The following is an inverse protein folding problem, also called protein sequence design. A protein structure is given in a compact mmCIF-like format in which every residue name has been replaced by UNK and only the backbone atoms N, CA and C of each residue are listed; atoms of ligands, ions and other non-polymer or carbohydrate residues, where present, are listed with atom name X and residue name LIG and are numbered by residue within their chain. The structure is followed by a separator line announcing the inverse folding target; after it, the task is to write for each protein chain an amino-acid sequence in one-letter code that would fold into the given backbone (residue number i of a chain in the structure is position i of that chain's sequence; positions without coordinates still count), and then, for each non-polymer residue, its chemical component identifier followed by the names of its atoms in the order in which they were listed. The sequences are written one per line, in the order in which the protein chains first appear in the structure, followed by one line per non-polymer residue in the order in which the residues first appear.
data_IF_770516530850
#
_entry.id   IF_770516530850
#
_cell.length_a   1.000
_cell.length_b   1.000
_cell.length_c   1.000
_cell.angle_alpha   90.00
_cell.angle_beta   90.00
_cell.angle_gamma   90.00
#
_symmetry.space_group_name_H-M   'P 1'
#
loop_
_entity.id
_entity.type
_entity.pdbx_description
1 polymer ?
#
# COMPACT_ATOMS: atom_id res chain seq x y z
N UNK A 1 -10.78 0.20 38.70
CA UNK A 1 -9.83 -0.69 38.09
C UNK A 1 -9.23 -0.87 36.84
N UNK A 2 -7.83 -1.44 36.29
CA UNK A 2 -7.20 -0.57 35.35
C UNK A 2 -8.43 -0.77 34.07
N UNK A 3 -8.18 0.56 33.29
CA UNK A 3 -9.36 0.82 32.17
C UNK A 3 -10.58 2.45 32.33
N UNK A 4 -10.28 2.09 33.77
CA UNK A 4 -11.68 3.01 34.20
C UNK A 4 -10.99 3.74 35.47
N UNK A 5 -12.01 5.04 34.95
CA UNK A 5 -12.02 5.96 35.75
C UNK A 5 -12.83 6.65 36.56
N UNK A 6 -13.08 7.75 37.66
CA UNK A 6 -14.33 8.25 38.17
C UNK A 6 -15.19 7.76 39.52
N UNK A 7 -15.92 8.38 39.94
CA UNK A 7 -16.19 8.36 41.63
C UNK A 7 -16.48 6.58 41.90
N UNK A 8 -16.88 5.86 40.86
CA UNK A 8 -17.50 4.54 41.13
C UNK A 8 -16.93 3.85 39.62
N UNK A 9 -15.46 3.74 39.32
CA UNK A 9 -14.88 3.24 38.04
C UNK A 9 -15.97 3.03 36.77
N UNK A 10 -16.39 3.64 36.60
CA UNK A 10 -17.69 3.86 35.62
C UNK A 10 -17.04 4.30 34.21
N UNK A 11 -16.47 5.11 34.34
CA UNK A 11 -15.72 5.93 32.86
C UNK A 11 -14.87 5.01 32.49
N UNK A 12 -14.71 5.13 30.77
CA UNK A 12 -13.41 4.46 30.37
C UNK A 12 -12.53 5.47 30.43
N UNK A 13 -11.11 4.63 30.55
CA UNK A 13 -10.16 5.69 30.30
C UNK A 13 -10.48 6.67 28.71
N UNK A 14 -10.57 7.62 28.56
CA UNK A 14 -10.80 9.22 27.25
C UNK A 14 -9.44 8.49 26.33
N UNK A 15 -9.19 7.68 24.81
CA UNK A 15 -7.98 8.12 24.34
C UNK A 15 -7.02 9.45 24.19
N UNK A 16 -5.98 9.83 24.32
CA UNK A 16 -5.21 8.19 25.04
C UNK A 16 -4.37 7.98 26.09
N UNK A 17 -5.83 7.96 27.12
CA UNK A 17 -4.82 7.32 28.05
C UNK A 17 -5.43 5.83 28.42
N UNK A 18 -4.66 4.92 29.28
CA UNK A 18 -5.07 3.54 29.88
C UNK A 18 -4.55 3.18 30.99
N UNK A 19 -4.83 1.89 31.69
CA UNK A 19 -4.34 1.50 32.78
C UNK A 19 -4.92 1.84 34.05
N UNK A 20 -4.38 1.98 35.08
CA UNK A 20 -4.49 2.52 36.54
C UNK A 20 -4.69 3.64 36.56
N UNK A 21 -5.83 4.25 36.79
CA UNK A 21 -6.51 5.55 36.86
C UNK A 21 -6.32 6.11 35.93
N UNK A 22 -6.03 5.40 34.32
CA UNK A 22 -5.44 6.77 33.63
C UNK A 22 -4.68 7.12 33.29
N UNK A 23 -3.52 6.43 33.53
CA UNK A 23 -2.12 7.43 33.80
C UNK A 23 -0.93 7.02 32.75
N UNK A 24 -1.61 6.15 31.96
CA UNK A 24 -0.37 5.48 31.01
C UNK A 24 -0.88 6.18 29.69
N UNK A 25 -0.11 6.24 28.66
CA UNK A 25 -0.56 7.00 27.26
C UNK A 25 -0.31 5.75 26.36
N UNK A 26 -1.44 5.41 25.55
CA UNK A 26 -0.99 4.62 24.43
C UNK A 26 -0.44 5.90 23.22
N UNK A 27 0.73 5.33 22.61
CA UNK A 27 1.40 5.58 21.74
C UNK A 27 1.01 4.55 20.47
N UNK A 28 -0.71 5.01 20.25
CA UNK A 28 -0.80 3.89 18.84
C UNK A 28 -1.96 4.55 18.63
N UNK A 29 -2.42 4.33 17.31
CA UNK A 29 -4.06 4.68 17.16
C UNK A 29 -5.42 4.21 17.88
N UNK A 30 -6.53 5.08 18.16
CA UNK A 30 -7.23 4.75 19.13
C UNK A 30 -8.12 3.67 18.59
N UNK A 31 -7.71 2.83 17.85
CA UNK A 31 -8.21 1.22 17.66
C UNK A 31 -7.46 0.15 18.27
N UNK A 32 -5.98 0.67 18.33
CA UNK A 32 -5.43 -0.11 18.92
C UNK A 32 -5.19 -0.05 20.28
N UNK A 33 -5.79 0.95 21.28
CA UNK A 33 -5.37 1.08 22.39
C UNK A 33 -6.77 0.44 23.38
N UNK A 34 -6.07 -0.75 23.64
CA UNK A 34 -6.74 -1.55 24.72
C UNK A 34 -6.87 -0.66 26.28
N UNK A 35 -8.02 -0.17 26.76
CA UNK A 35 -8.02 0.91 27.56
C UNK A 35 -7.18 0.10 28.92
N UNK A 36 -7.30 -1.06 28.97
CA UNK A 36 -6.32 -1.86 30.46
C UNK A 36 -5.16 -2.31 30.16
N UNK A 37 -4.55 -2.62 28.70
CA UNK A 37 -3.35 -3.07 28.54
C UNK A 37 -2.47 -2.51 27.64
N UNK A 38 -3.09 -1.06 27.61
CA UNK A 38 -2.54 -0.29 26.39
C UNK A 38 -2.57 -0.45 24.82
N UNK A 39 -1.23 -0.30 23.99
CA UNK A 39 -1.28 -0.62 22.88
C UNK A 39 -1.35 -2.31 22.44
N UNK A 40 -2.10 -2.74 21.34
CA UNK A 40 -2.61 -4.08 21.66
C UNK A 40 -0.93 -4.13 20.55
N UNK A 41 -0.22 -5.13 21.07
CA UNK A 41 1.08 -5.71 20.15
C UNK A 41 2.23 -4.85 20.03
N UNK A 42 2.17 -4.26 20.99
CA UNK A 42 3.76 -3.00 20.93
C UNK A 42 4.81 -4.35 21.31
N UNK A 43 4.54 -5.30 21.63
CA UNK A 43 5.69 -6.93 21.99
C UNK A 43 6.24 -7.34 20.68
N UNK A 44 4.95 -7.38 19.63
CA UNK A 44 4.65 -8.51 19.19
C UNK A 44 4.95 -8.01 17.32
N UNK A 45 4.92 -6.71 16.87
CA UNK A 45 4.53 -6.33 15.28
C UNK A 45 2.91 -5.64 15.42
N UNK A 46 2.84 -4.87 14.85
CA UNK A 46 1.43 -4.70 14.22
C UNK A 46 0.75 -5.28 14.00
N UNK A 47 -0.75 -5.00 13.72
CA UNK A 47 -1.97 -5.80 13.78
C UNK A 47 -2.07 -5.92 12.02
N UNK A 48 -2.14 -6.89 11.14
CA UNK A 48 -2.56 -6.97 9.89
C UNK A 48 -3.32 -5.53 9.05
N UNK A 49 -2.13 -5.37 8.36
CA UNK A 49 -2.41 -3.64 7.50
C UNK A 49 -2.33 -2.55 8.31
N UNK A 50 -1.47 -3.07 9.30
CA UNK A 50 -0.51 -1.57 9.94
C UNK A 50 0.54 -1.98 10.10
N UNK A 51 1.60 -0.91 10.24
CA UNK A 51 3.02 -0.67 10.37
C UNK A 51 3.62 0.41 11.20
N UNK A 52 4.58 0.88 11.19
CA UNK A 52 5.32 1.50 11.82
C UNK A 52 5.72 1.60 13.53
N UNK A 53 6.54 2.76 13.87
CA UNK A 53 7.17 2.37 15.59
C UNK A 53 5.38 2.14 16.27
N UNK A 54 4.65 2.49 15.77
CA UNK A 54 3.50 3.05 17.12
C UNK A 54 2.04 2.30 16.25
N UNK A 55 2.26 1.56 15.27
CA UNK A 55 1.36 0.43 14.30
C UNK A 55 0.26 1.38 13.92
N UNK A 56 0.56 3.30 13.46
CA UNK A 56 -0.13 4.43 13.27
C UNK A 56 -0.20 4.16 11.54
N UNK A 57 0.93 3.61 10.51
CA UNK A 57 0.76 3.38 9.79
C UNK A 57 -0.06 2.66 8.96
N UNK A 58 -1.25 2.88 8.06
CA UNK A 58 -1.78 1.51 7.52
C UNK A 58 -1.24 1.50 6.29
N UNK A 59 -1.16 -0.06 5.67
CA UNK A 59 -0.27 -0.57 4.64
C UNK A 59 -0.67 0.47 3.11
N UNK A 60 0.58 0.71 2.77
CA UNK A 60 0.28 1.31 1.57
C UNK A 60 -0.10 0.24 0.54
N UNK A 61 -0.69 0.77 -0.51
CA UNK A 61 -0.63 -0.61 -1.67
C UNK A 61 0.53 -0.63 -2.53
N UNK A 62 0.76 -1.91 -2.86
CA UNK A 62 0.18 -3.11 -2.80
C UNK A 62 0.61 -3.77 -1.89
N UNK A 63 1.20 -3.70 -0.34
CA UNK A 63 1.39 -4.06 0.53
C UNK A 63 0.55 -4.38 1.52
N UNK A 64 0.51 -5.91 2.13
CA UNK A 64 -0.52 -5.95 3.59
C UNK A 64 0.24 -6.56 4.39
N UNK A 65 -1.02 -7.33 5.08
CA UNK A 65 -0.91 -8.38 6.21
C UNK A 65 0.17 -7.61 7.63
N UNK A 66 0.75 -8.69 8.17
CA UNK A 66 1.34 -7.87 9.25
C UNK A 66 2.83 -7.34 9.04
N UNK A 67 2.77 -6.03 9.85
CA UNK A 67 3.75 -5.05 9.10
C UNK A 67 4.25 -4.70 7.69
N UNK A 68 2.91 -5.37 7.05
CA UNK A 68 3.46 -4.57 5.95
C UNK A 68 3.77 -5.67 4.17
N UNK A 69 4.13 -6.61 5.48
CA UNK A 69 5.34 -7.34 4.62
C UNK A 69 4.63 -8.57 3.50
N UNK A 70 3.47 -8.50 3.09
CA UNK A 70 2.85 -9.03 2.40
C UNK A 70 2.58 -8.02 1.09
N UNK A 71 2.50 -8.75 -0.57
CA UNK A 71 2.45 -8.08 -1.62
C UNK A 71 0.82 -8.57 -2.34
N UNK A 72 -0.14 -8.08 -2.28
CA UNK A 72 -1.36 -8.30 -3.34
C UNK A 72 -0.59 -8.02 -4.50
N UNK A 73 -1.40 -9.28 -5.43
CA UNK A 73 -1.00 -9.78 -6.42
C UNK A 73 -2.75 -9.02 -7.28
N UNK A 74 -3.74 -8.27 -7.27
CA UNK A 74 -4.80 -7.54 -7.38
C UNK A 74 -4.54 -6.26 -7.70
N UNK A 75 -5.54 -5.63 -8.25
CA UNK A 75 -6.14 -4.06 -7.87
C UNK A 75 -6.43 -4.00 -6.79
N UNK A 76 -6.27 -2.47 -6.87
CA UNK A 76 -6.45 -1.81 -5.38
C UNK A 76 -7.51 -1.77 -4.92
N UNK A 77 -8.86 -2.02 -5.46
CA UNK A 77 -10.45 -2.13 -5.07
C UNK A 77 -10.68 -3.50 -4.69
N UNK A 78 -9.31 -4.48 -5.21
CA UNK A 78 -9.65 -5.48 -4.54
C UNK A 78 -8.72 -6.28 -3.24
N UNK A 79 -7.57 -4.94 -2.80
CA UNK A 79 -6.87 -5.40 -1.96
C UNK A 79 -6.92 -4.89 -0.70
N UNK A 80 -7.39 -5.85 0.62
CA UNK A 80 -7.44 -5.68 1.55
C UNK A 80 -6.31 -5.34 2.31
N UNK A 81 -5.73 -4.33 3.17
CA UNK A 81 -4.89 -4.73 3.71
C UNK A 81 -4.48 -5.61 4.68
N UNK A 82 -5.28 -6.07 5.49
CA UNK A 82 -5.29 -7.00 6.22
C UNK A 82 -5.18 -7.83 6.25
N UNK A 83 -6.16 -8.90 4.87
CA UNK A 83 -6.06 -10.53 4.58
C UNK A 83 -5.60 -10.34 2.81
N UNK A 84 -5.40 -9.08 2.35
CA UNK A 84 -4.44 -9.54 0.89
C UNK A 84 -5.67 -9.60 0.03
N UNK A 85 -5.71 -10.05 -1.42
CA UNK A 85 -6.77 -10.13 -2.00
C UNK A 85 -7.88 -10.69 -2.13
N UNK A 86 -8.67 -9.92 -2.07
CA UNK A 86 -10.29 -10.69 -1.86
C UNK A 86 -10.96 -11.29 -2.90
N UNK A 87 -11.60 -12.15 -2.68
CA UNK A 87 -12.27 -13.17 -3.74
C UNK A 87 -13.67 -12.24 -4.18
N UNK A 88 -13.59 -12.07 -5.43
CA UNK A 88 -14.84 -11.43 -6.20
C UNK A 88 -15.36 -12.67 -6.50
N UNK A 89 -17.01 -12.58 -6.46
CA UNK A 89 -18.20 -13.39 -6.73
C UNK A 89 -18.36 -13.21 -8.29
N UNK A 90 -18.24 -11.18 -8.83
CA UNK A 90 -18.42 -11.31 -10.12
C UNK A 90 -17.40 -11.61 -10.97
N UNK A 91 -17.25 -12.10 -11.47
CA UNK A 91 -16.59 -12.90 -12.78
C UNK A 91 -16.42 -11.67 -13.72
N UNK A 92 -15.45 -11.13 -14.32
CA UNK A 92 -15.22 -9.75 -14.99
C UNK A 92 -14.66 -10.36 -16.12
N UNK A 93 -14.97 -10.04 -17.39
CA UNK A 93 -14.50 -10.64 -18.67
C UNK A 93 -13.58 -9.75 -19.61
N UNK A 94 -13.42 -8.11 -18.84
CA UNK A 94 -12.53 -7.60 -19.50
C UNK A 94 -11.82 -7.06 -18.12
N UNK A 95 -10.32 -7.31 -18.39
CA UNK A 95 -9.81 -6.67 -16.82
C UNK A 95 -8.88 -5.46 -17.22
N UNK A 96 -9.17 -4.58 -16.30
CA UNK A 96 -8.08 -3.18 -16.63
C UNK A 96 -6.20 -3.80 -16.95
N UNK A 97 -5.84 -3.00 -18.04
CA UNK A 97 -4.61 -3.07 -18.23
C UNK A 97 -3.55 -3.76 -17.26
N UNK A 98 -2.49 -4.48 -17.38
CA UNK A 98 -1.86 -4.76 -16.16
C UNK A 98 -2.17 -5.88 -15.08
N UNK A 99 -3.78 -6.63 -15.12
CA UNK A 99 -4.33 -7.82 -14.85
C UNK A 99 -5.11 -8.40 -15.98
N UNK A 100 -5.30 -9.96 -15.16
CA UNK A 100 -5.77 -10.67 -16.40
C UNK A 100 -6.25 -11.95 -15.47
N UNK A 101 -7.35 -12.65 -16.40
CA UNK A 101 -7.98 -14.02 -15.48
C UNK A 101 -9.30 -13.78 -15.45
N UNK A 102 -10.65 -14.86 -15.27
CA UNK A 102 -11.31 -14.78 -14.69
C UNK A 102 -12.78 -13.50 -14.06
N UNK A 103 -11.40 -13.11 -12.97
CA UNK A 103 -11.53 -12.14 -11.52
C UNK A 103 -11.11 -10.79 -11.80
N UNK A 104 -10.37 -10.52 -12.47
CA UNK A 104 -8.64 -9.94 -12.94
C UNK A 104 -7.97 -9.75 -11.25
N UNK A 105 -8.10 -10.85 -11.13
CA UNK A 105 -6.85 -10.91 -9.55
C UNK A 105 -5.63 -11.20 -9.96
N UNK A 106 -5.10 -11.38 -10.82
CA UNK A 106 -4.32 -11.82 -11.59
C UNK A 106 -3.26 -10.37 -12.19
N UNK A 107 -2.33 -9.97 -11.64
CA UNK A 107 -1.49 -9.26 -11.43
C UNK A 107 -0.85 -9.73 -13.01
N UNK A 108 0.33 -8.92 -14.09
CA UNK A 108 0.96 -9.79 -14.67
C UNK A 108 2.30 -9.74 -14.00
N UNK A 109 3.12 -10.73 -14.31
CA UNK A 109 4.10 -11.10 -13.83
C UNK A 109 5.19 -10.41 -14.60
N UNK A 110 6.42 -9.97 -13.96
CA UNK A 110 7.74 -9.24 -15.38
C UNK A 110 7.80 -10.63 -15.96
N UNK A 111 8.15 -10.37 -17.22
CA UNK A 111 8.23 -9.38 -18.38
C UNK A 111 7.17 -9.01 -19.01
N UNK A 112 5.75 -9.37 -18.64
CA UNK A 112 4.19 -9.22 -19.36
C UNK A 112 3.81 -7.58 -18.72
N UNK A 113 2.85 -7.25 -19.34
CA UNK A 113 2.66 -6.17 -19.24
C UNK A 113 1.06 -5.74 -20.08
N UNK A 114 0.30 -4.94 -19.75
CA UNK A 114 -0.94 -4.29 -21.00
C UNK A 114 -2.14 -5.40 -20.31
N UNK A 115 -3.41 -5.66 -21.75
CA UNK A 115 -4.28 -6.03 -21.50
C UNK A 115 -3.95 -7.88 -21.74
N UNK A 116 -4.74 -8.34 -20.77
CA UNK A 116 -4.09 -10.04 -20.63
C UNK A 116 -3.12 -10.74 -20.43
N UNK A 117 -2.23 -9.36 -20.31
CA UNK A 117 -0.69 -9.53 -20.47
C UNK A 117 0.10 -10.42 -21.39
N UNK A 118 -0.31 -9.70 -22.52
CA UNK A 118 0.16 -10.23 -23.48
C UNK A 118 1.58 -9.83 -24.53
N UNK A 119 1.83 -8.09 -24.32
CA UNK A 119 2.71 -7.62 -24.35
C UNK A 119 3.88 -7.91 -23.09
N UNK A 120 5.24 -7.53 -23.91
CA UNK A 120 6.22 -7.84 -22.62
C UNK A 120 7.44 -6.24 -22.55
N UNK A 121 8.17 -6.22 -21.90
CA UNK A 121 8.51 -4.91 -21.71
C UNK A 121 10.10 -5.83 -21.92
N UNK A 122 10.85 -4.89 -22.77
CA UNK A 122 12.02 -5.02 -23.14
C UNK A 122 12.90 -4.31 -22.25
N UNK A 123 13.00 -4.12 -20.97
CA UNK A 123 13.34 -2.88 -20.00
C UNK A 123 14.05 -3.70 -18.75
N UNK A 124 14.82 -3.16 -17.79
CA UNK A 124 14.60 -3.53 -16.60
C UNK A 124 13.16 -3.69 -15.97
N UNK A 125 13.40 -4.84 -14.65
CA UNK A 125 11.93 -4.99 -14.05
C UNK A 125 11.35 -3.68 -13.05
N UNK A 126 12.53 -2.86 -12.77
CA UNK A 126 12.16 -2.03 -11.98
C UNK A 126 11.81 -0.53 -13.14
N UNK A 127 11.65 -0.66 -14.55
CA UNK A 127 11.38 0.10 -15.30
C UNK A 127 10.37 -0.54 -15.55
N UNK A 128 9.43 -1.57 -15.75
CA UNK A 128 8.71 -2.50 -16.29
C UNK A 128 7.11 -1.86 -15.13
N UNK A 129 5.92 -0.56 -15.75
CA UNK A 129 4.79 -0.92 -15.53
C UNK A 129 4.10 -1.90 -15.77
N UNK A 130 3.23 -2.63 -15.24
CA UNK A 130 2.36 -3.56 -15.62
C UNK A 130 1.13 -2.96 -16.83
N UNK A 131 0.82 -1.56 -16.29
CA UNK A 131 -0.19 -1.31 -17.47
C UNK A 131 0.37 -0.81 -18.16
N UNK A 132 1.46 0.14 -18.82
CA UNK A 132 1.81 0.80 -19.59
C UNK A 132 3.30 0.68 -19.85
N UNK A 133 3.95 -0.62 -19.86
CA UNK A 133 5.30 -1.51 -20.29
C UNK A 133 6.22 -0.27 -19.22
N UNK A 134 7.42 -0.03 -20.63
CA UNK A 134 8.66 0.46 -20.09
C UNK A 134 8.48 1.77 -19.88
N UNK A 135 8.64 2.55 -18.63
CA UNK A 135 8.42 3.46 -18.28
C UNK A 135 10.06 4.36 -18.35
N UNK A 136 9.91 5.79 -19.21
CA UNK A 136 11.51 6.26 -19.29
C UNK A 136 11.20 6.87 -17.72
N UNK A 137 12.05 6.77 -17.32
CA UNK A 137 12.58 7.56 -16.23
C UNK A 137 13.63 8.32 -17.07
N UNK A 138 13.07 9.43 -17.11
CA UNK A 138 13.99 10.54 -17.24
C UNK A 138 14.55 10.89 -15.89
N UNK A 139 15.83 10.84 -16.08
CA UNK A 139 16.30 11.74 -14.77
C UNK A 139 16.12 13.15 -13.98
N UNK A 140 15.26 13.59 -14.81
CA UNK A 140 15.06 15.43 -14.31
C UNK A 140 13.38 15.42 -14.09
N UNK A 141 13.35 14.77 -12.80
CA UNK A 141 11.95 14.76 -11.96
C UNK A 141 12.54 15.90 -10.79
N UNK A 142 13.71 17.16 -11.20
CA UNK A 142 13.97 18.14 -10.53
C UNK A 142 13.60 18.96 -10.72
N UNK A 143 12.90 19.52 -11.78
CA UNK A 143 11.98 20.34 -12.19
C UNK A 143 10.70 20.24 -12.61
N UNK A 144 9.99 20.91 -11.46
CA UNK A 144 8.98 21.46 -10.87
C UNK A 144 8.63 23.13 -11.49
N UNK A 145 10.11 23.16 -12.29
CA UNK A 145 9.47 24.79 -13.09
C UNK A 145 9.60 24.89 -14.75
N UNK A 146 8.88 23.62 -14.91
CA UNK A 146 8.85 23.48 -16.20
C UNK A 146 7.18 23.94 -16.96
N UNK A 147 6.32 24.26 -15.94
CA UNK A 147 5.16 24.50 -15.97
C UNK A 147 5.14 26.15 -16.49
N UNK A 148 6.35 26.56 -16.60
CA UNK A 148 5.77 27.98 -17.02
C UNK A 148 6.36 28.70 -18.61
N UNK A 149 7.81 27.84 -19.38
CA UNK A 149 8.41 28.10 -20.49
C UNK A 149 8.06 27.66 -21.40
N UNK A 150 7.29 27.31 -22.24
CA UNK A 150 6.68 26.96 -23.78
C UNK A 150 7.93 26.73 -24.62
N UNK A 151 8.76 25.76 -24.50
CA UNK A 151 9.82 25.18 -25.52
C UNK A 151 9.52 23.78 -26.15
N UNK A 152 10.18 23.19 -27.25
CA UNK A 152 9.47 22.13 -28.25
C UNK A 152 9.83 21.15 -27.57
N UNK A 153 9.33 19.75 -28.51
CA UNK A 153 9.68 18.47 -28.39
C UNK A 153 11.02 17.92 -28.55
N UNK A 154 11.83 16.77 -27.52
CA UNK A 154 12.70 16.43 -27.84
C UNK A 154 12.77 16.01 -29.28
N UNK A 155 13.76 15.82 -29.80
CA UNK A 155 13.99 15.15 -31.37
C UNK A 155 14.82 13.93 -31.21
N UNK A 156 13.97 12.81 -31.53
CA UNK A 156 14.11 11.54 -32.03
C UNK A 156 15.42 10.65 -31.54
N UNK A 157 15.24 9.74 -30.58
CA UNK A 157 16.75 9.06 -30.27
C UNK A 157 16.68 7.79 -31.23
N UNK A 158 18.43 8.60 -31.84
CA UNK A 158 18.54 7.04 -32.87
C UNK A 158 19.92 6.28 -31.85
N UNK A 159 19.31 5.34 -32.04
CA UNK A 159 19.78 3.85 -31.31
C UNK A 159 20.49 3.36 -32.19
N UNK A 160 21.96 3.50 -31.51
CA UNK A 160 23.34 3.32 -32.21
C UNK A 160 23.73 1.99 -31.77
N UNK A 161 23.09 0.81 -32.50
CA UNK A 161 23.97 -0.48 -32.16
C UNK A 161 25.24 -0.39 -32.99
N UNK A 162 26.37 -0.93 -32.08
CA UNK A 162 27.58 -0.77 -32.52
C UNK A 162 27.63 -2.79 -32.31
N UNK A 163 28.41 -3.30 -33.43
CA UNK A 163 29.06 -4.58 -33.59
C UNK A 163 30.20 -4.67 -33.58
#
# INVERSE_FOLDING_TARGET
MPGYSGVNCSLPCPYPSYGVDCQQICNCIQDLCDVSKGCMNSNKGCMPGYSGVNCSLQCPYPSYGVNCQKICNCIQELCDVSTGCQQTTTAHTICISGYFGRYCRARCIYPYYGEECEAQCNCSESMCDVTIGCTAVDEETEIVALVIFGMPRPKSVTVRITM
#
